data_IF_781269744998
#
_entry.id   IF_781269744998
#
_cell.length_a   1.000
_cell.length_b   1.000
_cell.length_c   1.000
_cell.angle_alpha   90.00
_cell.angle_beta   90.00
_cell.angle_gamma   90.00
#
_symmetry.space_group_name_H-M   'P 1'
#
loop_
_entity.id
_entity.type
_entity.pdbx_description
1 polymer ?
#
# COMPACT_ATOMS: atom_id res chain seq x y z
N UNK A 1 -19.64 -5.44 2.77
CA UNK A 1 -19.66 -6.51 2.91
C UNK A 1 -18.44 -7.17 2.04
N UNK A 2 -17.92 -8.43 2.35
CA UNK A 2 -16.73 -8.48 0.93
C UNK A 2 -16.80 -9.19 0.13
N UNK A 3 -16.18 -8.77 -0.78
CA UNK A 3 -15.98 -9.80 -2.07
C UNK A 3 -16.33 -10.72 -2.21
N UNK A 4 -15.23 -11.70 -1.37
CA UNK A 4 -15.52 -12.92 -1.13
C UNK A 4 -16.87 -13.31 -0.77
N UNK A 5 -18.00 -12.82 0.22
CA UNK A 5 -18.63 -12.99 0.34
C UNK A 5 -19.99 -13.00 -0.37
N UNK A 6 -19.80 -11.67 -1.28
CA UNK A 6 -20.55 -11.78 -2.28
C UNK A 6 -20.36 -12.47 -3.76
N UNK A 7 -19.52 -13.09 -4.18
CA UNK A 7 -19.14 -13.87 -5.34
C UNK A 7 -18.93 -14.74 -4.91
N UNK A 8 -18.00 -15.60 -4.02
CA UNK A 8 -17.68 -16.83 -3.64
C UNK A 8 -16.31 -16.24 -3.95
N UNK A 9 -15.44 -17.23 -3.41
CA UNK A 9 -14.07 -17.86 -3.79
C UNK A 9 -13.66 -18.07 -5.40
N UNK A 10 -14.20 -18.82 -5.99
CA UNK A 10 -13.68 -19.21 -7.30
C UNK A 10 -14.33 -18.10 -8.41
N UNK A 11 -15.21 -17.47 -8.45
CA UNK A 11 -15.50 -16.34 -9.49
C UNK A 11 -15.12 -15.51 -8.97
N UNK A 12 -14.40 -15.03 -7.62
CA UNK A 12 -13.57 -13.88 -7.47
C UNK A 12 -11.78 -14.65 -7.63
N UNK A 13 -11.41 -15.47 -8.02
CA UNK A 13 -10.27 -16.26 -8.56
C UNK A 13 -10.21 -15.91 -9.94
N UNK A 14 -11.74 -16.29 -10.58
CA UNK A 14 -11.99 -15.94 -12.00
C UNK A 14 -11.56 -14.31 -12.68
N UNK A 15 -11.94 -13.26 -11.48
CA UNK A 15 -12.12 -11.91 -12.10
C UNK A 15 -10.54 -11.58 -11.84
N UNK A 16 -10.26 -11.93 -10.66
CA UNK A 16 -8.94 -11.44 -10.43
C UNK A 16 -7.99 -12.34 -11.68
N UNK A 17 -7.92 -13.07 -11.98
CA UNK A 17 -7.29 -13.67 -13.03
C UNK A 17 -6.93 -13.18 -14.49
N UNK A 18 -8.03 -12.06 -14.69
CA UNK A 18 -7.85 -11.51 -15.75
C UNK A 18 -7.28 -9.66 -15.99
N UNK A 19 -6.53 -9.57 -14.48
CA UNK A 19 -5.87 -8.86 -14.17
C UNK A 19 -4.45 -8.63 -14.83
N UNK A 20 -4.22 -7.75 -15.25
CA UNK A 20 -2.67 -7.39 -16.12
C UNK A 20 -1.75 -6.61 -15.23
N UNK A 21 -0.74 -6.48 -14.99
CA UNK A 21 0.46 -5.80 -14.64
C UNK A 21 1.59 -5.94 -15.20
N UNK A 22 1.73 -6.13 -17.12
CA UNK A 22 3.59 -6.64 -17.74
C UNK A 22 4.38 -5.70 -16.85
N UNK A 23 4.31 -4.39 -16.44
CA UNK A 23 5.24 -3.14 -15.97
C UNK A 23 5.66 -3.81 -14.20
N UNK A 24 4.89 -4.69 -13.63
CA UNK A 24 5.62 -5.32 -12.21
C UNK A 24 4.67 -6.66 -12.16
N UNK A 25 5.45 -7.55 -12.22
CA UNK A 25 4.89 -8.76 -12.29
C UNK A 25 4.56 -9.19 -10.94
N UNK A 26 5.21 -8.88 -9.96
CA UNK A 26 4.91 -9.02 -8.43
C UNK A 26 3.42 -8.42 -7.74
N UNK A 27 2.81 -7.66 -8.69
CA UNK A 27 1.71 -6.87 -8.63
C UNK A 27 0.84 -7.54 -9.15
N UNK A 28 0.50 -8.36 -10.23
CA UNK A 28 0.29 -9.42 -10.86
C UNK A 28 -0.07 -10.53 -10.46
N UNK A 29 1.12 -11.01 -9.64
CA UNK A 29 1.20 -12.24 -8.81
C UNK A 29 0.32 -12.27 -7.72
N UNK A 30 0.63 -11.53 -7.24
CA UNK A 30 0.02 -11.34 -5.40
C UNK A 30 -1.58 -11.17 -5.42
N UNK A 31 -2.20 -10.16 -6.36
CA UNK A 31 -4.00 -10.44 -6.78
C UNK A 31 -4.13 -11.93 -7.23
N UNK A 32 -3.36 -12.21 -8.00
CA UNK A 32 -3.62 -13.59 -8.63
C UNK A 32 -3.45 -14.71 -7.37
N UNK A 33 -2.49 -14.60 -6.91
CA UNK A 33 -2.15 -15.99 -6.23
C UNK A 33 -2.17 -15.96 -4.85
N UNK A 34 -1.86 -14.72 -4.26
CA UNK A 34 -1.88 -14.31 -2.63
C UNK A 34 -3.18 -13.82 -2.05
N UNK A 35 -4.16 -12.69 -2.78
CA UNK A 35 -4.51 -12.04 -2.27
C UNK A 35 -5.50 -12.38 -1.36
N UNK A 36 -6.12 -13.35 -2.01
CA UNK A 36 -7.44 -14.15 -1.63
C UNK A 36 -7.33 -15.01 -0.43
N UNK A 37 -5.75 -15.60 0.07
CA UNK A 37 -5.37 -16.41 1.15
C UNK A 37 -4.82 -15.45 2.09
N UNK A 38 -4.19 -14.26 1.97
CA UNK A 38 -4.26 -13.17 2.48
C UNK A 38 -5.10 -12.83 3.71
N UNK A 39 -6.15 -12.62 2.77
CA UNK A 39 -7.43 -12.28 3.16
C UNK A 39 -8.08 -12.78 3.96
N UNK A 40 -8.56 -13.81 3.60
CA UNK A 40 -8.63 -15.29 4.43
C UNK A 40 -7.97 -15.50 6.02
N UNK A 41 -6.44 -15.78 5.84
CA UNK A 41 -5.92 -15.64 6.97
C UNK A 41 -5.99 -14.40 7.80
N UNK A 42 -6.37 -13.28 7.59
CA UNK A 42 -6.27 -11.49 8.02
C UNK A 42 -5.20 -11.11 8.21
N UNK A 43 -4.23 -11.27 7.19
CA UNK A 43 -2.83 -10.98 7.27
C UNK A 43 -2.90 -9.65 6.45
N UNK A 44 -3.90 -9.37 5.58
CA UNK A 44 -4.22 -7.90 5.19
C UNK A 44 -5.52 -8.08 4.09
N UNK A 45 -5.44 -6.77 4.02
CA UNK A 45 -7.08 -6.43 3.25
C UNK A 45 -6.88 -5.85 1.61
N UNK A 46 -7.11 -6.49 1.07
CA UNK A 46 -7.48 -6.18 -0.99
C UNK A 46 -8.19 -5.35 -1.03
N UNK A 47 -7.98 -4.45 -1.59
CA UNK A 47 -9.50 -3.37 -1.58
C UNK A 47 -9.40 -3.60 -3.48
N UNK A 48 -10.74 -4.03 -4.32
CA UNK A 48 -10.54 -3.89 -5.42
C UNK A 48 -11.31 -2.53 -6.28
N UNK A 49 -10.73 -2.19 -7.18
CA UNK A 49 -11.34 -0.61 -7.64
C UNK A 49 -12.01 -1.51 -8.89
N UNK A 50 -13.25 -1.35 -9.01
CA UNK A 50 -13.76 -1.50 -10.63
C UNK A 50 -14.52 -0.78 -11.26
N UNK A 51 -15.04 -0.41 -12.58
CA UNK A 51 -15.70 0.62 -13.47
C UNK A 51 -17.12 -0.11 -12.61
N UNK A 52 -17.88 1.10 -12.32
CA UNK A 52 -19.60 1.20 -11.94
C UNK A 52 -20.72 0.72 -13.67
N UNK A 53 -19.34 0.56 -14.58
CA UNK A 53 -20.71 0.49 -15.90
C UNK A 53 -20.58 -1.29 -16.18
N UNK A 54 -19.61 -1.60 -16.56
CA UNK A 54 -19.43 -3.72 -16.56
C UNK A 54 -18.53 -3.94 -15.51
N UNK A 55 -18.50 -3.75 -14.71
CA UNK A 55 -17.65 -4.20 -13.56
C UNK A 55 -15.97 -4.25 -13.88
N UNK A 56 -15.22 -4.18 -15.02
CA UNK A 56 -14.35 -4.21 -15.01
C UNK A 56 -12.98 -3.90 -13.90
N UNK A 57 -11.88 -4.71 -13.49
CA UNK A 57 -11.14 -4.40 -12.62
C UNK A 57 -10.03 -3.32 -12.94
N UNK A 58 -10.36 -1.89 -12.45
CA UNK A 58 -9.18 -0.96 -12.55
C UNK A 58 -7.98 -1.05 -12.06
N UNK A 59 -7.96 -1.57 -10.51
CA UNK A 59 -7.17 -1.62 -10.05
C UNK A 59 -7.13 -1.83 -8.66
N UNK A 60 -6.36 -2.04 -7.77
CA UNK A 60 -6.47 -2.82 -6.40
C UNK A 60 -5.26 -1.87 -5.95
N UNK A 61 -5.32 -1.98 -4.32
CA UNK A 61 -4.35 -1.37 -3.07
C UNK A 61 -4.56 -2.51 -2.11
N UNK A 62 -3.43 -2.86 -1.34
CA UNK A 62 -3.89 -3.79 -0.39
C UNK A 62 -3.39 -3.03 1.04
N UNK A 63 -3.93 -3.14 2.33
CA UNK A 63 -3.77 -3.03 3.63
C UNK A 63 -3.22 -3.94 4.69
N UNK A 64 -2.26 -3.12 5.36
CA UNK A 64 -2.36 -4.46 6.36
C UNK A 64 -1.74 -3.49 7.57
N UNK A 65 -1.61 -3.32 8.47
CA UNK A 65 -1.13 -2.60 10.16
C UNK A 65 0.43 -3.26 10.64
N UNK A 66 1.20 -3.21 10.65
CA UNK A 66 2.88 -3.38 10.66
C UNK A 66 3.46 -2.13 11.45
N UNK A 67 4.41 -3.23 12.17
CA UNK A 67 5.40 -2.42 13.03
C UNK A 67 6.77 -1.48 12.40
N UNK A 68 6.27 -0.15 12.21
CA UNK A 68 7.35 0.57 10.98
C UNK A 68 8.76 0.98 12.16
N UNK A 69 10.06 0.57 11.67
CA UNK A 69 11.00 1.25 12.58
C UNK A 69 12.08 2.35 11.46
N UNK A 70 11.90 3.76 12.04
CA UNK A 70 12.56 4.33 11.22
C UNK A 70 13.94 5.03 12.17
N UNK A 71 15.17 5.48 11.42
CA UNK A 71 16.25 5.91 12.12
C UNK A 71 15.79 7.42 12.35
N UNK A 72 16.09 8.03 13.31
CA UNK A 72 16.17 9.37 13.55
C UNK A 72 16.79 10.53 12.73
N UNK A 73 17.94 9.95 12.38
CA UNK A 73 18.69 10.29 11.04
C UNK A 73 18.51 10.63 9.97
N UNK A 74 17.79 9.92 9.97
CA UNK A 74 16.68 10.19 8.32
C UNK A 74 15.65 10.85 7.97
N UNK A 75 15.53 11.64 9.39
CA UNK A 75 14.01 12.45 9.26
C UNK A 75 14.68 13.76 10.00
N UNK A 76 13.61 14.66 8.86
CA UNK A 76 13.74 15.70 9.33
C UNK A 76 13.00 15.88 10.95
N UNK A 77 13.45 16.98 11.30
CA UNK A 77 13.11 17.90 12.84
C UNK A 77 11.37 18.00 12.89
N UNK A 78 11.15 18.46 11.90
CA UNK A 78 9.60 18.19 11.88
C UNK A 78 8.96 17.03 11.61
N UNK A 79 9.35 15.88 10.68
CA UNK A 79 8.99 14.50 10.75
C UNK A 79 9.18 13.84 12.11
N UNK A 80 10.34 14.45 12.60
CA UNK A 80 10.30 13.64 14.28
C UNK A 80 9.15 14.52 15.04
N UNK A 81 8.91 15.64 14.97
CA UNK A 81 8.51 15.94 15.82
C UNK A 81 6.63 15.30 15.73
N UNK A 82 6.64 14.63 14.57
CA UNK A 82 5.35 14.47 14.17
C UNK A 82 5.26 12.95 14.44
N UNK A 83 6.03 12.11 14.52
CA UNK A 83 6.42 10.58 14.61
C UNK A 83 6.37 10.99 16.01
N UNK A 84 6.63 11.28 17.05
CA UNK A 84 6.86 11.33 18.54
C UNK A 84 5.28 11.48 19.14
N UNK A 85 4.30 11.65 18.25
CA UNK A 85 3.15 11.39 18.40
C UNK A 85 2.48 10.11 18.86
N UNK A 86 2.84 9.15 17.76
CA UNK A 86 2.63 7.69 17.39
C UNK A 86 3.40 6.58 17.71
N UNK A 87 4.95 7.20 17.86
CA UNK A 87 6.12 6.00 17.95
C UNK A 87 6.52 6.21 19.45
N UNK A 88 7.18 5.27 19.74
CA UNK A 88 8.36 5.11 20.77
C UNK A 88 9.71 5.37 20.51
N UNK A 89 10.34 6.44 20.68
CA UNK A 89 11.97 6.23 20.43
C UNK A 89 12.76 5.64 21.14
N UNK A 90 13.90 5.17 20.80
CA UNK A 90 14.66 4.65 21.67
C UNK A 90 16.19 5.09 21.30
N UNK A 91 16.53 5.09 22.59
CA UNK A 91 17.48 6.16 22.72
C UNK A 91 19.48 5.67 22.02
N UNK A 92 18.84 4.13 22.97
CA UNK A 92 20.46 3.32 22.49
C UNK A 92 20.37 3.15 20.66
N UNK A 93 19.44 2.84 19.88
CA UNK A 93 19.75 2.50 18.91
C UNK A 93 19.35 4.00 17.93
N UNK A 94 18.65 5.18 18.55
CA UNK A 94 18.23 6.29 17.51
C UNK A 94 17.05 6.10 17.10
N UNK A 95 16.45 4.78 16.96
CA UNK A 95 15.22 4.65 16.45
C UNK A 95 13.84 5.24 16.76
N UNK A 96 13.08 5.67 16.20
CA UNK A 96 11.34 5.44 16.58
C UNK A 96 10.80 3.87 15.66
N UNK A 97 9.66 3.61 16.66
CA UNK A 97 9.10 2.85 16.35
C UNK A 97 7.71 2.96 16.59
N UNK A 98 6.99 2.68 15.59
CA UNK A 98 5.56 2.94 15.71
C UNK A 98 4.41 1.70 14.78
N UNK A 99 3.39 1.27 15.62
CA UNK A 99 2.67 1.04 14.99
C UNK A 99 1.57 1.71 13.74
N UNK A 100 2.26 1.29 12.41
CA UNK A 100 1.75 2.05 11.15
C UNK A 100 0.70 1.24 10.18
N UNK A 101 -0.06 1.92 9.09
CA UNK A 101 -0.67 1.40 8.23
C UNK A 101 0.44 1.37 6.93
N UNK A 102 0.42 -0.07 6.26
CA UNK A 102 1.67 -0.29 5.48
C UNK A 102 0.17 -0.66 4.01
N UNK A 103 0.92 0.30 3.20
CA UNK A 103 -0.15 0.15 1.59
C UNK A 103 1.35 -0.83 1.33
N UNK A 104 1.05 -2.16 1.23
CA UNK A 104 1.60 -3.57 0.70
C UNK A 104 1.69 -3.30 -0.58
N UNK A 105 0.58 -3.14 -1.29
CA UNK A 105 0.27 -3.50 -2.75
C UNK A 105 -0.54 -2.36 -3.15
N UNK A 106 0.23 -1.84 -4.32
CA UNK A 106 -0.71 -0.78 -5.01
C UNK A 106 -0.75 -1.13 -6.48
N UNK A 107 -1.66 -1.02 -7.46
CA UNK A 107 -1.83 -1.86 -8.65
C UNK A 107 -2.40 -1.30 -9.77
N UNK A 108 -2.30 -0.94 -10.86
CA UNK A 108 -3.04 -0.57 -11.89
C UNK A 108 -3.08 -1.97 -12.57
N UNK A 109 -4.67 -2.00 -13.48
CA UNK A 109 -4.88 -3.13 -14.50
C UNK A 109 -4.05 -2.31 -15.80
N UNK A 110 -3.67 -2.81 -16.54
CA UNK A 110 -3.69 -2.27 -17.91
C UNK A 110 -3.96 -3.32 -19.25
N UNK A 111 -4.77 -4.63 -18.65
CA UNK A 111 -5.81 -5.29 -19.31
C UNK A 111 -6.79 -4.14 -19.77
N UNK A 112 -7.35 -3.59 -18.84
CA UNK A 112 -8.51 -2.50 -19.75
C UNK A 112 -8.37 -1.19 -20.47
N UNK A 113 -9.17 -1.51 -21.25
CA UNK A 113 -9.25 0.23 -22.24
C UNK A 113 -8.71 1.10 -21.90
N UNK A 114 -7.86 1.52 -22.37
CA UNK A 114 -7.23 3.10 -22.20
C UNK A 114 -7.95 4.18 -21.97
N UNK A 115 -9.41 4.41 -22.18
CA UNK A 115 -10.44 4.86 -21.88
C UNK A 115 -10.41 4.80 -20.48
N UNK A 116 -10.64 3.61 -19.96
CA UNK A 116 -11.15 3.22 -18.79
C UNK A 116 -9.98 2.97 -17.47
N UNK A 117 -8.86 3.17 -17.70
CA UNK A 117 -7.54 3.03 -16.81
C UNK A 117 -7.85 4.29 -15.81
N UNK A 118 -7.91 4.05 -14.62
CA UNK A 118 -7.49 4.98 -13.31
C UNK A 118 -6.02 5.70 -12.90
N UNK A 119 -6.10 6.47 -12.95
CA UNK A 119 -4.86 6.82 -12.51
C UNK A 119 -3.80 6.42 -11.30
N UNK A 120 -3.21 6.64 -10.67
CA UNK A 120 -2.27 6.77 -9.19
C UNK A 120 -3.35 7.20 -8.67
N UNK A 121 -3.45 8.88 -8.13
CA UNK A 121 -3.69 9.66 -7.94
C UNK A 121 -5.33 9.55 -7.59
N UNK A 122 -5.95 8.68 -8.56
CA UNK A 122 -7.44 8.40 -8.18
C UNK A 122 -7.38 7.31 -7.61
N UNK A 123 -6.79 6.31 -7.72
CA UNK A 123 -6.72 5.03 -6.66
C UNK A 123 -5.98 5.45 -5.55
N UNK A 124 -5.11 6.74 -5.09
CA UNK A 124 -4.50 7.03 -3.33
C UNK A 124 -5.85 7.33 -2.51
N UNK A 125 -6.80 8.57 -3.57
CA UNK A 125 -7.83 8.97 -2.88
C UNK A 125 -8.62 8.07 -2.37
N UNK A 126 -9.03 6.91 -2.90
CA UNK A 126 -9.61 5.31 -2.05
C UNK A 126 -9.18 5.01 -0.79
N UNK A 127 -7.37 5.20 -1.07
CA UNK A 127 -6.61 4.37 -0.27
C UNK A 127 -7.07 5.89 0.91
N UNK A 128 -7.23 6.78 0.95
CA UNK A 128 -7.20 7.66 1.90
C UNK A 128 -8.65 7.77 2.75
N UNK A 129 -10.00 7.41 1.66
CA UNK A 129 -11.30 7.41 2.04
C UNK A 129 -11.37 6.15 3.20
N UNK A 130 -10.50 4.65 2.81
CA UNK A 130 -10.65 4.08 3.93
C UNK A 130 -9.43 3.88 5.19
N UNK A 131 -8.33 4.71 5.18
CA UNK A 131 -7.77 4.76 5.86
C UNK A 131 -8.09 5.93 7.03
N UNK A 132 -8.66 7.06 6.47
CA UNK A 132 -9.76 7.67 7.53
C UNK A 132 -10.93 6.94 8.53
N UNK A 133 -11.19 6.21 7.01
CA UNK A 133 -12.43 5.42 8.10
C UNK A 133 -11.69 4.99 9.22
N UNK A 134 -10.48 3.99 9.43
CA UNK A 134 -9.97 3.22 10.09
C UNK A 134 -9.38 4.33 11.04
N UNK A 135 -8.62 4.97 10.81
CA UNK A 135 -8.51 6.20 11.48
C UNK A 135 -9.16 6.88 12.78
N UNK A 136 -11.02 6.78 12.37
CA UNK A 136 -11.89 7.41 13.12
C UNK A 136 -12.31 6.28 14.13
N UNK A 137 -11.78 5.29 14.10
CA UNK A 137 -12.18 3.28 14.83
C UNK A 137 -11.50 3.39 15.32
N UNK A 138 -10.28 2.93 15.29
CA UNK A 138 -9.09 2.52 16.37
C UNK A 138 -7.77 3.53 16.02
N UNK A 139 -7.61 4.80 15.59
CA UNK A 139 -7.05 5.75 15.82
C UNK A 139 -6.01 5.26 15.10
N UNK A 140 -4.74 5.83 14.87
CA UNK A 140 -3.54 5.76 13.93
C UNK A 140 -3.02 7.62 13.27
N UNK A 141 -2.10 7.45 12.28
CA UNK A 141 -1.81 8.42 11.63
C UNK A 141 -0.73 8.40 10.45
N UNK A 142 -0.08 7.38 10.97
CA UNK A 142 0.91 6.69 9.69
C UNK A 142 0.72 5.61 8.60
N UNK A 143 0.91 6.20 7.36
CA UNK A 143 0.88 5.02 6.17
C UNK A 143 2.33 5.44 6.06
N UNK A 144 2.80 3.74 5.71
CA UNK A 144 4.18 3.70 4.81
C UNK A 144 3.83 2.36 3.69
N UNK A 145 5.17 2.88 2.80
CA UNK A 145 5.10 1.57 1.86
C UNK A 145 6.72 1.27 1.36
N UNK A 146 7.40 0.34 0.99
CA UNK A 146 8.62 0.54 0.05
C UNK A 146 8.51 0.09 -0.94
N UNK A 147 9.05 0.91 -1.69
CA UNK A 147 9.04 1.02 -3.22
C UNK A 147 10.49 0.58 -3.91
N UNK A 148 10.56 -0.09 -5.31
CA UNK A 148 11.86 0.15 -5.83
C UNK A 148 12.23 1.59 -6.53
N UNK A 149 13.37 1.56 -5.96
CA UNK A 149 14.45 2.67 -6.68
C UNK A 149 13.84 3.47 -8.21
N UNK A 150 12.77 4.00 -8.46
CA UNK A 150 12.72 4.29 -9.33
C UNK A 150 12.05 5.58 -9.88
N UNK A 151 12.56 6.77 -10.89
CA UNK A 151 12.32 7.58 -10.90
C UNK A 151 11.08 8.04 -10.92
N UNK A 152 9.95 7.77 -11.70
CA UNK A 152 9.08 7.51 -12.17
C UNK A 152 7.99 7.60 -10.13
N UNK A 153 8.49 6.49 -9.74
CA UNK A 153 7.81 6.23 -8.32
C UNK A 153 8.49 7.09 -7.13
N UNK A 154 9.30 7.78 -6.84
CA UNK A 154 9.60 8.72 -6.56
C UNK A 154 8.41 9.74 -6.68
N UNK A 155 8.61 10.19 -7.77
CA UNK A 155 7.82 11.14 -8.29
C UNK A 155 6.28 11.27 -7.88
N UNK A 156 6.12 10.55 -8.43
CA UNK A 156 4.83 9.50 -7.78
C UNK A 156 4.20 9.87 -6.15
N UNK A 157 5.16 9.26 -6.05
CA UNK A 157 4.89 9.01 -3.90
C UNK A 157 5.20 10.63 -3.35
N UNK A 158 6.33 11.01 -3.82
CA UNK A 158 6.31 12.67 -2.74
C UNK A 158 5.49 13.74 -3.43
N UNK A 159 4.58 13.47 -4.87
CA UNK A 159 3.43 13.89 -5.14
C UNK A 159 2.17 14.09 -4.34
N UNK A 160 2.35 12.30 -3.79
CA UNK A 160 0.84 12.06 -3.16
C UNK A 160 1.51 12.48 -1.45
N UNK A 161 2.48 13.50 -1.29
CA UNK A 161 2.42 13.58 0.19
C UNK A 161 3.27 12.81 1.33
N UNK A 162 4.08 11.72 0.52
CA UNK A 162 5.09 10.91 0.86
C UNK A 162 6.05 11.63 0.67
N UNK A 163 7.38 11.19 1.87
CA UNK A 163 8.40 11.29 2.25
C UNK A 163 9.74 10.37 2.78
N UNK A 164 10.42 10.87 1.55
CA UNK A 164 11.71 9.25 2.12
C UNK A 164 11.74 9.00 3.53
N UNK A 165 11.62 7.88 4.39
CA UNK A 165 12.23 7.85 5.39
C UNK A 165 13.63 6.98 5.87
N UNK A 166 13.99 5.99 4.96
CA UNK A 166 14.80 5.01 4.48
C UNK A 166 15.07 4.34 3.94
N UNK A 167 15.89 3.43 3.96
CA UNK A 167 15.81 1.96 2.90
C UNK A 167 16.15 1.21 3.33
N UNK A 168 15.44 0.09 2.54
CA UNK A 168 15.26 -1.66 3.21
C UNK A 168 16.00 -2.21 2.10
N UNK A 169 17.04 -3.24 2.24
CA UNK A 169 17.16 -3.89 1.90
C UNK A 169 16.55 -5.28 2.13
N UNK A 170 15.67 -6.04 1.28
CA UNK A 170 15.15 -7.42 1.03
C UNK A 170 15.83 -8.20 1.06
N UNK A 171 16.22 -9.55 1.63
CA UNK A 171 17.28 -10.52 1.38
C UNK A 171 16.31 -11.60 0.47
N UNK A 172 15.06 -11.42 0.72
CA UNK A 172 14.62 -12.47 -0.39
C UNK A 172 14.54 -12.44 -2.08
N UNK A 173 14.68 -11.24 -2.43
CA UNK A 173 14.49 -10.76 -3.82
C UNK A 173 15.58 -10.08 -4.25
N UNK A 174 17.04 -9.88 -2.88
CA UNK A 174 18.42 -8.90 -3.25
C UNK A 174 18.21 -8.03 -3.83
N UNK A 175 17.10 -6.93 -3.67
CA UNK A 175 16.64 -5.92 -3.77
C UNK A 175 16.76 -4.67 -2.74
N UNK A 176 17.37 -3.53 -2.98
CA UNK A 176 16.55 -1.92 -2.46
C UNK A 176 15.79 -1.82 -2.81
N UNK A 177 14.89 -1.22 -1.70
CA UNK A 177 13.77 -0.25 -1.69
C UNK A 177 13.35 0.55 -0.82
N UNK A 178 13.24 2.00 -1.46
CA UNK A 178 13.05 3.14 -0.55
C UNK A 178 11.92 2.63 -0.04
N UNK A 179 11.88 3.42 1.42
CA UNK A 179 11.20 2.97 2.23
C UNK A 179 10.33 5.10 2.67
N UNK A 180 9.17 4.90 2.47
CA UNK A 180 8.34 6.37 1.93
C UNK A 180 7.44 6.17 3.39
N UNK A 181 7.12 7.21 4.34
CA UNK A 181 6.00 7.85 5.35
C UNK A 181 5.36 8.61 4.94
N UNK A 182 3.65 8.99 5.20
CA UNK A 182 2.86 9.70 5.15
C UNK A 182 1.96 9.56 6.29
N UNK A 183 1.79 11.11 6.79
CA UNK A 183 1.09 11.10 8.02
C UNK A 183 -0.12 11.95 7.34
N UNK A 184 -1.10 11.16 8.11
CA UNK A 184 -2.73 11.72 7.51
C UNK A 184 -3.52 11.70 8.97
#
# INVERSE_FOLDING_TARGET
MDSLDLLGEENLREELSRFVSAKNPDIEEFIKEKAIAFAKGKLSITYILSDMEDGAILGYFTLTHKSLTVSSEKLSKTAQKRLMRYARFDVETGNYTASAFLLAQFGKNYGVENGKRISGSEMMKYVDIILLDVQRRIGGGIMYLDCEDKEKLREFYEGENFKKAGERFSAEDSKKYLQYIRFF
#
